data_IF_719001016546
#
_entry.id   IF_719001016546
#
_cell.length_a   1.000
_cell.length_b   1.000
_cell.length_c   1.000
_cell.angle_alpha   90.00
_cell.angle_beta   90.00
_cell.angle_gamma   90.00
#
_symmetry.space_group_name_H-M   'P 1'
#
loop_
_entity.id
_entity.type
_entity.pdbx_description
1 polymer ?
#
# COMPACT_ATOMS: atom_id res chain seq x y z
N UNK A 1 -34.11 -2.13 34.64
CA UNK A 1 -32.86 -3.40 34.82
C UNK A 1 -33.71 -4.16 34.22
N UNK A 2 -34.66 -4.05 33.43
CA UNK A 2 -35.54 -5.29 32.87
C UNK A 2 -35.51 -5.26 31.25
N UNK A 3 -34.28 -4.44 30.62
CA UNK A 3 -33.58 -4.55 29.62
C UNK A 3 -32.51 -5.67 29.60
N UNK A 4 -32.38 -6.73 28.23
CA UNK A 4 -31.31 -7.35 28.28
C UNK A 4 -29.99 -6.90 28.25
N UNK A 5 -29.19 -7.95 28.90
CA UNK A 5 -27.98 -7.27 28.82
C UNK A 5 -27.14 -7.47 27.29
N UNK A 6 -26.53 -6.10 27.00
CA UNK A 6 -25.74 -6.11 25.66
C UNK A 6 -24.22 -6.58 26.08
N UNK A 7 -23.82 -7.06 26.71
CA UNK A 7 -22.68 -7.58 27.47
C UNK A 7 -22.04 -9.01 26.53
N UNK A 8 -20.76 -8.73 25.65
CA UNK A 8 -20.15 -10.00 25.01
C UNK A 8 -19.11 -10.93 26.21
N UNK A 9 -19.46 -12.14 25.86
CA UNK A 9 -18.58 -13.03 26.83
C UNK A 9 -17.19 -13.43 26.00
N UNK A 10 -16.26 -12.42 26.14
CA UNK A 10 -14.72 -12.82 25.86
C UNK A 10 -13.97 -13.48 26.68
N UNK A 11 -13.39 -14.69 26.27
CA UNK A 11 -12.71 -14.96 24.92
C UNK A 11 -14.01 -15.99 23.61
N UNK A 12 -14.73 -16.47 24.51
CA UNK A 12 -15.73 -17.47 23.80
C UNK A 12 -16.75 -16.82 22.62
N UNK A 13 -16.82 -15.10 22.53
CA UNK A 13 -17.29 -14.47 21.72
C UNK A 13 -16.49 -13.51 21.37
N UNK A 14 -15.95 -13.53 19.97
CA UNK A 14 -15.29 -12.81 18.95
C UNK A 14 -15.93 -11.61 19.15
N UNK A 15 -15.72 -10.20 19.32
CA UNK A 15 -16.42 -8.89 18.37
C UNK A 15 -16.29 -9.41 16.80
N UNK A 16 -17.56 -9.23 16.11
CA UNK A 16 -16.77 -8.58 14.83
C UNK A 16 -16.80 -7.49 14.29
N UNK A 17 -15.65 -7.18 13.82
CA UNK A 17 -14.92 -6.21 13.17
C UNK A 17 -15.23 -5.98 11.97
N UNK A 18 -15.40 -4.80 11.05
CA UNK A 18 -15.48 -4.68 9.80
C UNK A 18 -13.91 -4.84 9.01
N UNK A 19 -14.59 -5.02 7.91
CA UNK A 19 -13.15 -5.58 6.98
C UNK A 19 -12.32 -3.93 7.16
N UNK A 20 -12.43 -3.18 6.90
CA UNK A 20 -11.48 -1.92 6.87
C UNK A 20 -10.57 -1.85 8.35
N UNK A 21 -11.29 -2.35 9.64
CA UNK A 21 -10.48 -2.39 11.10
C UNK A 21 -9.19 -2.31 10.86
N UNK A 22 -8.32 -1.08 11.94
CA UNK A 22 -7.10 -1.21 12.13
C UNK A 22 -6.64 -1.91 12.57
N UNK A 23 -6.00 -2.86 12.56
CA UNK A 23 -5.65 -3.99 13.61
C UNK A 23 -4.34 -3.89 13.75
N UNK A 24 -3.16 -4.77 13.60
CA UNK A 24 -1.64 -5.19 13.18
C UNK A 24 -1.07 -4.39 11.75
N UNK A 25 0.07 -3.94 11.87
CA UNK A 25 0.24 -3.21 10.31
C UNK A 25 1.10 -4.58 9.56
N UNK A 26 0.47 -5.13 8.63
CA UNK A 26 1.24 -6.23 7.82
C UNK A 26 2.43 -5.82 7.10
N UNK A 27 3.84 -6.50 6.86
CA UNK A 27 4.36 -6.13 5.97
C UNK A 27 4.59 -7.17 4.60
N UNK A 28 4.52 -6.76 3.05
CA UNK A 28 4.82 -7.78 2.03
C UNK A 28 6.32 -7.35 1.69
N UNK A 29 7.24 -7.75 2.38
CA UNK A 29 8.59 -7.86 1.43
C UNK A 29 9.37 -7.50 0.57
N UNK A 30 8.53 -8.15 -0.24
CA UNK A 30 8.97 -8.13 -1.71
C UNK A 30 8.11 -6.64 -2.58
N UNK A 31 7.42 -6.14 -1.58
CA UNK A 31 7.08 -5.28 -2.36
C UNK A 31 7.69 -3.55 -1.49
N UNK A 32 8.58 -3.75 -1.12
CA UNK A 32 8.88 -2.76 -0.47
C UNK A 32 10.53 -2.91 -1.26
N UNK A 33 10.59 -1.10 -1.46
CA UNK A 33 11.73 -1.11 -2.33
C UNK A 33 12.62 -0.04 -1.58
N UNK A 34 12.01 -0.07 0.08
CA UNK A 34 13.12 0.57 0.66
C UNK A 34 12.95 1.98 0.15
N UNK A 35 11.87 2.82 -0.41
CA UNK A 35 11.82 4.55 -0.76
C UNK A 35 11.89 5.16 0.31
N UNK A 36 11.55 4.53 1.74
CA UNK A 36 11.80 5.88 2.79
C UNK A 36 10.62 6.72 3.06
N UNK A 37 9.37 6.41 2.40
CA UNK A 37 8.55 7.31 2.32
C UNK A 37 7.28 6.81 3.74
N UNK A 38 7.36 6.03 4.01
CA UNK A 38 6.40 5.09 5.28
C UNK A 38 7.19 6.05 6.32
N UNK A 39 8.22 5.82 6.65
CA UNK A 39 9.20 6.65 8.06
C UNK A 39 9.23 7.59 8.12
N UNK A 40 9.28 8.80 7.04
CA UNK A 40 9.10 9.99 6.52
C UNK A 40 7.81 10.62 7.09
N UNK A 41 6.75 10.25 6.69
CA UNK A 41 5.52 10.50 7.13
C UNK A 41 4.62 10.06 8.21
N UNK A 42 5.61 9.43 8.73
CA UNK A 42 5.16 8.55 10.34
C UNK A 42 5.33 10.07 11.33
N UNK A 43 3.89 10.35 11.67
CA UNK A 43 3.70 11.42 12.76
C UNK A 43 4.78 10.98 13.87
N UNK A 44 5.13 9.68 14.15
CA UNK A 44 5.08 9.32 15.95
C UNK A 44 6.98 8.67 15.06
N UNK A 45 7.23 8.77 14.37
CA UNK A 45 8.72 8.32 13.71
C UNK A 45 8.74 6.73 14.48
N UNK A 46 7.96 6.02 14.51
CA UNK A 46 8.26 4.80 15.36
C UNK A 46 8.60 3.91 14.12
N UNK A 47 9.30 3.72 12.86
CA UNK A 47 9.50 2.86 11.62
C UNK A 47 11.14 3.14 11.52
N UNK A 48 11.68 1.82 11.67
CA UNK A 48 12.98 1.82 11.08
C UNK A 48 13.73 1.12 10.13
N UNK A 49 14.22 1.22 9.38
CA UNK A 49 14.36 0.96 8.13
C UNK A 49 15.66 0.58 7.54
N UNK A 50 16.28 -0.17 7.26
CA UNK A 50 18.10 -0.42 7.30
C UNK A 50 17.91 -1.16 5.52
N UNK A 51 18.51 -0.71 4.98
CA UNK A 51 19.12 -0.87 3.66
C UNK A 51 20.48 -0.93 2.94
N UNK A 52 21.08 -2.19 1.98
CA UNK A 52 22.25 -1.79 1.40
C UNK A 52 21.94 -1.93 -0.24
N UNK A 53 22.68 -1.55 -0.61
CA UNK A 53 22.79 -1.40 -2.17
C UNK A 53 23.64 -2.36 -3.00
N UNK A 54 22.87 -3.11 -3.30
CA UNK A 54 23.21 -4.82 -4.23
C UNK A 54 23.35 -4.00 -5.98
N UNK A 55 24.73 -4.15 -6.61
CA UNK A 55 24.69 -3.84 -8.34
C UNK A 55 24.82 -5.15 -9.11
N UNK A 56 23.43 -4.92 -9.44
CA UNK A 56 23.01 -6.16 -10.18
C UNK A 56 24.07 -6.45 -11.74
N UNK A 57 24.17 -7.21 -12.00
CA UNK A 57 25.09 -7.34 -13.50
C UNK A 57 24.00 -7.02 -14.42
N UNK A 58 24.84 -6.17 -15.63
CA UNK A 58 24.32 -5.52 -16.94
C UNK A 58 24.11 -6.94 -17.52
N UNK A 59 23.07 -6.60 -18.22
CA UNK A 59 22.61 -7.59 -19.59
C UNK A 59 23.66 -6.87 -20.62
N UNK A 60 24.08 -7.69 -21.20
CA UNK A 60 25.61 -7.38 -22.48
C UNK A 60 25.03 -5.92 -22.81
N UNK A 61 26.15 -5.54 -22.69
CA UNK A 61 26.54 -3.33 -23.20
C UNK A 61 25.77 -2.56 -22.40
N UNK A 62 24.70 -3.16 -21.06
CA UNK A 62 24.46 -1.94 -20.34
C UNK A 62 25.58 -1.51 -19.08
N UNK A 63 24.75 -0.51 -19.02
CA UNK A 63 25.36 0.25 -17.21
C UNK A 63 24.88 -1.17 -16.22
N UNK A 64 25.48 -1.23 -15.22
CA UNK A 64 25.37 -1.63 -13.48
C UNK A 64 24.27 -1.16 -13.32
N UNK A 65 23.14 -1.53 -12.54
CA UNK A 65 22.56 -1.13 -12.19
C UNK A 65 22.29 -1.56 -10.30
N UNK A 66 22.09 -0.10 -9.91
CA UNK A 66 21.79 -0.95 -8.38
C UNK A 66 20.55 -0.56 -8.11
N UNK A 67 20.34 -1.81 -7.05
CA UNK A 67 19.05 -1.44 -6.38
C UNK A 67 19.22 -1.70 -4.93
N UNK A 68 18.28 -1.03 -3.77
CA UNK A 68 18.33 -1.25 -2.23
C UNK A 68 17.24 -2.74 -2.52
N UNK A 69 18.06 -3.48 -1.39
CA UNK A 69 17.57 -3.99 -0.56
C UNK A 69 17.56 -4.19 0.88
N UNK A 70 15.98 -4.23 1.43
CA UNK A 70 15.53 -4.34 2.66
C UNK A 70 16.83 -5.69 3.68
N UNK A 71 17.72 -4.80 4.73
CA UNK A 71 18.23 -5.42 5.40
C UNK A 71 17.31 -5.53 6.99
N UNK A 72 16.37 -4.50 7.41
CA UNK A 72 15.71 -4.59 8.65
C UNK A 72 14.54 -3.42 8.20
N UNK A 73 13.51 -3.85 8.57
CA UNK A 73 12.41 -3.21 8.67
C UNK A 73 11.62 -3.46 10.21
N UNK A 74 11.40 -2.73 10.86
CA UNK A 74 11.15 -2.67 12.20
C UNK A 74 9.61 -1.47 12.51
N UNK A 75 9.12 -2.04 13.43
CA UNK A 75 7.83 -1.19 14.15
C UNK A 75 7.78 -1.37 15.28
N UNK A 76 7.85 -0.04 15.94
CA UNK A 76 7.49 0.30 17.76
C UNK A 76 6.00 0.39 17.48
N UNK A 77 5.27 -0.59 17.82
CA UNK A 77 3.87 -0.02 18.53
C UNK A 77 3.60 -0.26 19.54
N UNK A 78 4.19 0.25 20.39
CA UNK A 78 4.61 1.23 22.03
C UNK A 78 4.23 2.99 21.44
N UNK A 79 4.63 2.88 20.20
CA UNK A 79 5.16 4.47 20.21
C UNK A 79 3.86 4.75 19.06
N UNK A 80 3.85 4.01 18.01
CA UNK A 80 2.54 3.76 17.02
C UNK A 80 1.24 4.23 17.56
N UNK A 81 0.64 4.90 16.52
CA UNK A 81 -0.22 5.62 17.07
C UNK A 81 -1.66 5.30 16.09
N UNK A 82 -1.48 4.10 15.44
CA UNK A 82 -2.34 3.66 14.21
C UNK A 82 -3.47 4.69 13.22
N UNK A 83 -2.30 5.23 12.88
CA UNK A 83 -2.84 6.49 12.15
C UNK A 83 -3.30 5.83 10.07
N UNK A 84 -2.40 5.14 9.94
CA UNK A 84 -2.14 4.70 8.77
C UNK A 84 -2.05 5.11 7.46
N UNK A 85 -1.04 6.38 7.93
CA UNK A 85 -0.62 7.17 6.87
C UNK A 85 0.76 6.31 6.32
N UNK A 86 1.46 5.66 7.13
CA UNK A 86 2.58 4.83 6.28
C UNK A 86 1.81 3.60 4.85
N UNK A 87 0.81 3.41 5.06
CA UNK A 87 -0.26 2.57 4.29
C UNK A 87 -0.44 3.27 2.89
N UNK A 88 -1.39 4.39 3.17
CA UNK A 88 -1.21 5.40 2.32
C UNK A 88 -0.46 5.54 1.38
N UNK A 89 0.57 5.78 2.20
CA UNK A 89 1.88 7.02 1.64
C UNK A 89 2.86 6.27 0.53
N UNK A 90 2.25 4.42 1.12
CA UNK A 90 3.42 3.63 0.39
C UNK A 90 3.11 3.09 -1.37
N UNK A 91 3.70 3.91 -2.25
CA UNK A 91 3.72 4.14 -3.40
C UNK A 91 3.43 2.51 -4.10
N UNK A 92 4.01 1.24 -3.46
CA UNK A 92 4.29 0.17 -3.85
C UNK A 92 3.41 -1.16 -3.07
N UNK A 93 2.64 -0.47 -2.16
CA UNK A 93 1.22 -1.16 -1.49
C UNK A 93 2.70 -2.23 -0.70
N UNK A 94 3.00 -1.91 -0.07
CA UNK A 94 4.37 -3.07 0.79
C UNK A 94 3.23 -3.33 1.88
N UNK A 95 2.50 -2.30 2.39
CA UNK A 95 2.04 -2.46 4.49
C UNK A 95 0.88 -2.36 3.50
N UNK A 96 -0.20 -2.64 4.83
CA UNK A 96 -1.41 -3.19 4.55
C UNK A 96 -1.89 -3.46 6.40
N UNK A 97 -3.50 -3.17 6.92
CA UNK A 97 -3.94 -3.87 7.56
C UNK A 97 -4.54 -5.05 7.82
N UNK A 98 -4.32 -5.78 8.79
CA UNK A 98 -4.83 -7.53 9.16
C UNK A 98 -5.61 -6.71 10.20
N UNK A 99 -6.54 -7.40 10.16
CA UNK A 99 -7.39 -7.30 11.07
C UNK A 99 -7.20 -8.58 12.84
N UNK A 100 -6.04 -8.76 13.34
CA UNK A 100 -5.60 -9.00 13.61
C UNK A 100 -5.03 -7.75 14.94
N UNK A 101 -5.90 -8.09 15.97
CA UNK A 101 -5.77 -6.99 17.42
C UNK A 101 -5.35 -7.73 18.23
N UNK A 102 -4.96 -9.20 18.37
CA UNK A 102 -4.93 -9.67 20.03
C UNK A 102 -3.36 -9.92 20.09
N UNK A 103 -2.20 -8.86 19.85
CA UNK A 103 -0.90 -9.47 20.30
C UNK A 103 -0.22 -8.37 21.26
N UNK A 104 -1.05 -8.45 22.62
CA UNK A 104 -0.47 -7.89 23.61
C UNK A 104 1.18 -8.23 24.13
N UNK A 105 1.78 -8.05 24.50
CA UNK A 105 2.78 -8.57 25.23
C UNK A 105 3.30 -7.92 26.78
N UNK A 106 3.56 -8.36 27.76
CA UNK A 106 4.29 -8.35 28.80
C UNK A 106 5.51 -7.42 29.11
N UNK A 107 6.45 -7.28 28.12
CA UNK A 107 7.66 -6.27 27.96
C UNK A 107 7.28 -5.49 26.86
N UNK A 108 7.62 -4.19 27.17
CA UNK A 108 7.30 -3.50 26.13
C UNK A 108 8.54 -3.08 25.00
N UNK A 109 9.70 -3.75 25.49
CA UNK A 109 10.03 -4.06 24.22
C UNK A 109 10.13 -5.32 23.35
N UNK A 110 9.07 -5.97 23.27
CA UNK A 110 8.28 -7.21 22.23
C UNK A 110 6.88 -5.97 21.47
N UNK A 111 7.64 -4.85 21.98
CA UNK A 111 5.99 -4.15 20.48
C UNK A 111 6.99 -3.68 19.87
N UNK A 112 8.45 -3.85 19.56
CA UNK A 112 9.09 -3.66 18.67
C UNK A 112 8.71 -5.24 17.76
N UNK A 113 8.21 -4.95 16.18
CA UNK A 113 7.89 -5.91 15.54
C UNK A 113 9.05 -5.83 14.78
N UNK A 114 10.12 -7.04 14.28
CA UNK A 114 10.40 -6.74 13.24
C UNK A 114 10.42 -7.27 11.71
N UNK A 115 10.79 -7.25 10.84
CA UNK A 115 10.03 -7.95 9.67
C UNK A 115 9.59 -9.05 8.78
N UNK A 116 10.22 -9.86 9.85
CA UNK A 116 9.51 -11.37 9.86
C UNK A 116 7.89 -11.57 10.92
N UNK A 117 7.83 -10.25 11.82
CA UNK A 117 6.59 -10.94 12.33
C UNK A 117 5.51 -10.15 11.61
N UNK A 118 5.96 -9.12 11.42
CA UNK A 118 5.21 -8.01 10.41
C UNK A 118 4.53 -8.89 8.97
N UNK A 119 5.70 -9.93 8.47
CA UNK A 119 5.10 -10.65 7.46
C UNK A 119 4.24 -11.71 7.81
N UNK A 120 4.42 -12.71 8.49
CA UNK A 120 3.53 -13.68 9.66
C UNK A 120 2.50 -12.68 9.65
N UNK A 121 1.80 -11.41 9.26
CA UNK A 121 0.30 -11.00 9.56
C UNK A 121 0.05 -10.85 7.94
N UNK A 122 1.10 -10.84 6.93
CA UNK A 122 0.38 -10.95 5.68
C UNK A 122 -1.05 -12.01 4.52
N UNK A 123 -0.35 -12.81 5.77
CA UNK A 123 -1.45 -13.92 4.96
C UNK A 123 -2.92 -13.98 5.62
N UNK A 124 -2.73 -12.74 6.90
CA UNK A 124 -4.58 -12.36 7.50
C UNK A 124 -5.07 -11.23 6.93
N UNK A 125 -4.21 -10.61 5.92
CA UNK A 125 -4.86 -9.16 5.13
C UNK A 125 -6.54 -10.07 4.52
N UNK A 126 -7.19 -9.19 4.70
CA UNK A 126 -8.44 -9.83 3.79
C UNK A 126 -8.07 -8.68 1.95
N UNK A 127 -8.32 -9.57 1.07
CA UNK A 127 -8.39 -9.25 0.00
C UNK A 127 -8.97 -8.21 -0.71
N UNK A 128 -8.64 -7.14 -1.19
CA UNK A 128 -8.98 -6.25 -1.81
C UNK A 128 -10.52 -6.64 -2.09
N UNK A 129 -11.42 -5.42 -1.83
CA UNK A 129 -12.78 -5.63 -2.46
C UNK A 129 -13.44 -5.78 -3.96
N UNK A 130 -13.85 -6.54 -4.33
CA UNK A 130 -14.11 -6.63 -6.04
C UNK A 130 -14.53 -5.23 -6.53
N UNK A 131 -14.10 -4.77 -7.60
CA UNK A 131 -13.77 -3.45 -8.49
C UNK A 131 -16.23 -3.55 -8.70
N UNK A 132 -16.36 -2.49 -8.49
CA UNK A 132 -17.67 -2.31 -8.97
C UNK A 132 -17.87 -2.86 -10.34
N UNK A 133 -19.31 -3.58 -10.75
CA UNK A 133 -19.21 -4.00 -11.63
C UNK A 133 -18.98 -3.02 -13.24
N UNK A 134 -19.11 -1.70 -12.89
CA UNK A 134 -18.69 -0.93 -14.32
C UNK A 134 -17.33 0.18 -14.01
N UNK A 135 -17.15 -0.46 -12.74
CA UNK A 135 -15.53 0.26 -12.75
C UNK A 135 -14.97 -0.26 -14.23
N UNK A 136 -13.81 0.71 -14.74
CA UNK A 136 -12.90 0.51 -15.62
C UNK A 136 -11.39 -0.83 -14.99
N UNK A 137 -11.41 -1.49 -15.47
CA UNK A 137 -10.55 -2.38 -14.90
C UNK A 137 -9.34 -2.38 -14.42
N UNK A 138 -8.48 -2.76 -13.40
CA UNK A 138 -7.29 -2.45 -13.10
C UNK A 138 -6.15 -2.33 -14.09
N UNK A 139 -5.26 -1.40 -13.97
CA UNK A 139 -4.46 -1.09 -14.99
C UNK A 139 -3.46 -2.05 -15.36
N UNK A 140 -3.10 -2.67 -14.39
CA UNK A 140 -2.35 -4.21 -14.94
C UNK A 140 -2.88 -5.23 -14.86
N UNK A 141 -4.33 -5.61 -14.95
CA UNK A 141 -5.26 -6.36 -16.03
C UNK A 141 -4.91 -5.93 -17.45
N UNK A 142 -5.28 -4.08 -17.80
CA UNK A 142 -5.79 -4.21 -18.82
C UNK A 142 -4.37 -4.19 -19.65
N UNK A 143 -3.05 -3.83 -18.59
CA UNK A 143 -1.65 -4.23 -19.42
C UNK A 143 -1.41 -5.57 -19.66
N UNK A 144 -1.42 -6.64 -19.07
CA UNK A 144 -1.75 -7.78 -19.28
C UNK A 144 -2.32 -8.39 -20.06
N UNK A 145 -3.51 -7.67 -20.16
CA UNK A 145 -4.62 -7.81 -21.68
C UNK A 145 -4.09 -7.42 -23.04
N UNK A 146 -3.19 -6.56 -23.10
CA UNK A 146 -2.54 -6.14 -23.99
C UNK A 146 -1.84 -6.52 -25.26
N UNK A 147 -1.75 -6.84 -26.00
CA UNK A 147 -1.24 -7.68 -26.74
C UNK A 147 0.27 -6.66 -27.15
N UNK A 148 0.98 -7.54 -26.85
CA UNK A 148 2.80 -7.37 -26.98
C UNK A 148 2.68 -6.03 -28.27
N UNK A 149 3.45 -5.48 -27.55
CA UNK A 149 3.86 -4.21 -29.26
C UNK A 149 4.94 -5.24 -29.48
N UNK A 150 4.86 -5.35 -31.37
CA UNK A 150 5.88 -6.30 -32.06
C UNK A 150 7.07 -5.33 -32.12
N UNK A 151 7.94 -6.04 -31.35
CA UNK A 151 9.32 -6.03 -31.45
C UNK A 151 9.96 -5.94 -33.56
N UNK A 152 10.89 -4.71 -33.26
CA UNK A 152 11.37 -4.81 -34.66
C UNK A 152 11.76 -5.97 -35.26
N UNK A 153 11.22 -6.12 -36.39
CA UNK A 153 11.40 -7.41 -36.59
C UNK A 153 10.15 -8.94 -36.33
N UNK A 154 9.39 -8.79 -36.16
CA UNK A 154 8.23 -9.53 -35.94
C UNK A 154 7.70 -9.35 -37.45
N UNK A 155 7.13 -10.55 -38.60
CA UNK A 155 6.45 -10.70 -39.27
C UNK A 155 5.30 -10.44 -39.05
N UNK A 156 4.84 -9.64 -40.10
CA UNK A 156 3.48 -8.70 -39.90
C UNK A 156 2.72 -9.89 -40.73
N UNK A 157 1.49 -10.01 -39.90
CA UNK A 157 0.10 -10.94 -40.47
C UNK A 157 -0.34 -11.04 -41.42
N UNK A 158 -0.07 -11.12 -42.82
CA UNK A 158 0.07 -11.19 -44.26
C UNK A 158 -1.63 -10.29 -44.51
N UNK A 159 -1.43 -9.67 -45.30
CA UNK A 159 -2.52 -9.45 -45.62
C UNK A 159 -3.28 -9.66 -46.42
N UNK A 160 -4.83 -10.97 -46.56
CA UNK A 160 -4.90 -11.30 -47.23
C UNK A 160 -5.83 -10.84 -48.47
N UNK A 161 -5.43 -11.26 -49.36
CA UNK A 161 -6.13 -10.17 -50.99
C UNK A 161 -7.20 -10.84 -51.12
N UNK A 162 -8.11 -9.37 -50.97
CA UNK A 162 -9.62 -9.74 -51.76
C UNK A 162 -9.85 -9.79 -53.10
N UNK A 163 -10.69 -10.69 -53.68
CA UNK A 163 -11.06 -10.84 -54.87
C UNK A 163 -12.22 -10.36 -55.53
N UNK A 164 -12.78 -10.22 -56.74
CA UNK A 164 -13.26 -8.73 -56.68
C UNK A 164 -15.52 -9.27 -57.17
N UNK A 165 -16.25 -8.32 -56.93
CA UNK A 165 -17.42 -8.39 -57.60
C UNK A 165 -18.26 -8.70 -56.65
N UNK A 166 -20.20 -8.02 -56.73
CA UNK A 166 -20.48 -7.04 -57.41
C UNK A 166 -21.81 -6.97 -56.56
N UNK A 167 -21.98 -5.43 -55.63
CA UNK A 167 -22.85 -4.43 -56.69
C UNK A 167 -24.38 -4.14 -55.83
N UNK A 168 -23.88 -2.87 -55.30
CA UNK A 168 -25.68 -2.16 -55.86
C UNK A 168 -25.48 -0.63 -55.10
N UNK A 169 -26.26 -0.22 -56.00
CA UNK A 169 -25.83 1.42 -55.57
C UNK A 169 -26.58 2.53 -54.72
N UNK A 170 -26.25 3.60 -54.31
CA UNK A 170 -27.13 4.79 -53.89
C UNK A 170 -26.41 6.21 -53.34
N UNK A 171 -25.90 6.63 -54.06
CA UNK A 171 -26.09 8.23 -54.38
C UNK A 171 -25.34 8.82 -52.98
N UNK A 172 -24.33 9.87 -53.71
CA UNK A 172 -23.48 10.77 -53.08
C UNK A 172 -24.54 12.05 -52.90
N UNK A 173 -24.83 12.56 -52.20
CA UNK A 173 -25.07 13.91 -51.71
C UNK A 173 -23.91 15.09 -50.87
N UNK A 174 -24.16 15.81 -51.75
CA UNK A 174 -23.20 17.05 -51.43
C UNK A 174 -23.17 18.14 -50.35
N UNK A 175 -22.83 17.98 -49.32
CA UNK A 175 -22.73 19.43 -48.49
C UNK A 175 -22.33 21.39 -49.34
N UNK A 176 -23.53 21.67 -49.02
CA UNK A 176 -23.21 22.88 -48.95
C UNK A 176 -22.79 24.05 -47.37
N UNK A 177 -22.47 25.10 -47.79
CA UNK A 177 -21.95 25.84 -46.55
C UNK A 177 -22.50 26.37 -45.49
N UNK A 178 -21.65 27.07 -44.39
CA UNK A 178 -22.08 28.41 -43.82
C UNK A 178 -23.62 28.40 -43.12
N UNK A 179 -23.35 28.37 -41.69
CA UNK A 179 -24.02 29.45 -40.79
C UNK A 179 -24.32 29.05 -39.06
N UNK A 180 -23.24 29.79 -38.64
CA UNK A 180 -23.68 29.95 -37.06
C UNK A 180 -24.55 30.96 -36.50
N UNK A 181 -24.60 31.54 -35.36
CA UNK A 181 -25.88 30.85 -34.73
C UNK A 181 -26.87 31.96 -34.14
N UNK A 182 -28.41 31.71 -34.01
CA UNK A 182 -28.97 32.84 -32.85
C UNK A 182 -29.47 32.03 -31.31
N UNK A 183 -29.40 32.50 -30.70
CA UNK A 183 -30.29 32.56 -29.38
C UNK A 183 -31.53 32.90 -28.89
N UNK A 184 -32.24 32.52 -28.16
CA UNK A 184 -33.40 33.27 -27.53
C UNK A 184 -33.93 31.95 -26.74
N UNK A 185 -33.30 32.20 -25.66
CA UNK A 185 -34.14 32.73 -24.35
C UNK A 185 -35.34 31.95 -23.52
N UNK A 186 -35.16 31.45 -22.08
CA UNK A 186 -36.23 31.34 -21.22
C UNK A 186 -35.82 31.14 -19.90
N UNK A 187 -35.71 31.97 -18.97
CA UNK A 187 -35.45 32.27 -17.77
C UNK A 187 -36.62 30.70 -16.69
N UNK A 188 -35.89 30.95 -15.82
CA UNK A 188 -36.21 31.23 -14.31
C UNK A 188 -35.10 30.18 -13.38
N UNK A 189 -34.53 30.46 -12.03
CA UNK A 189 -34.42 32.00 -11.61
C UNK A 189 -33.97 31.43 -10.24
N UNK A 190 -32.60 31.13 -9.80
CA UNK A 190 -31.91 30.89 -8.58
C UNK A 190 -31.22 32.07 -7.81
N UNK A 191 -31.54 32.95 -6.79
CA UNK A 191 -30.47 33.49 -5.92
C UNK A 191 -29.53 33.63 -5.47
N UNK A 192 -28.57 34.75 -5.69
CA UNK A 192 -26.98 34.79 -5.31
C UNK A 192 -26.53 34.63 -4.57
N UNK A 193 -25.23 34.41 -3.59
CA UNK A 193 -24.32 35.06 -3.09
C UNK A 193 -23.05 34.38 -3.33
N UNK A 194 -22.51 35.41 -4.23
CA UNK A 194 -21.23 36.67 -3.32
C UNK A 194 -19.68 36.24 -3.37
N UNK A 195 -18.93 37.05 -3.90
CA UNK A 195 -17.51 36.49 -4.54
C UNK A 195 -16.85 37.21 -3.59
N UNK A 196 -16.02 36.36 -2.81
CA UNK A 196 -14.76 36.89 -1.94
C UNK A 196 -13.49 36.52 -2.21
N UNK A 197 -12.65 37.37 -2.63
CA UNK A 197 -10.95 37.50 -3.33
C UNK A 197 -10.18 36.39 -2.57
N UNK A 198 -9.08 36.07 -3.69
CA UNK A 198 -7.71 35.89 -3.09
C UNK A 198 -6.80 36.83 -2.63
N UNK A 199 -6.50 35.17 -1.37
CA UNK A 199 -5.54 35.87 -0.37
C UNK A 199 -4.20 34.40 -0.54
N UNK A 200 -3.18 35.18 -0.85
CA UNK A 200 -1.95 34.86 -0.40
C UNK A 200 -1.36 34.25 0.90
N UNK A 201 -1.37 33.37 1.15
CA UNK A 201 -1.51 32.59 2.37
C UNK A 201 0.00 31.40 2.77
N UNK A 202 1.18 31.94 3.24
CA UNK A 202 2.59 31.79 3.09
C UNK A 202 2.77 30.57 3.85
N UNK A 203 4.14 30.06 3.43
CA UNK A 203 5.16 29.51 3.93
C UNK A 203 4.94 28.95 5.32
N UNK A 204 4.74 27.69 6.09
CA UNK A 204 5.12 27.54 7.77
C UNK A 204 6.59 27.89 7.71
N UNK A 205 7.26 28.23 9.03
CA UNK A 205 8.37 27.96 9.48
C UNK A 205 8.92 27.09 10.09
N UNK A 206 10.22 26.76 9.54
CA UNK A 206 10.99 24.98 9.98
C UNK A 206 11.06 24.98 11.11
N UNK A 207 10.66 24.00 11.78
CA UNK A 207 10.85 23.92 13.40
C UNK A 207 11.85 23.38 13.85
N UNK A 208 13.03 23.95 14.91
CA UNK A 208 14.52 23.41 14.64
C UNK A 208 14.50 22.13 15.38
N UNK A 209 15.54 21.51 15.10
CA UNK A 209 15.84 20.60 15.63
C UNK A 209 16.17 20.54 17.42
N UNK A 210 16.04 20.17 18.42
CA UNK A 210 16.67 20.12 19.60
C UNK A 210 17.98 19.27 19.72
N UNK A 211 19.21 20.10 19.89
CA UNK A 211 20.74 19.25 20.39
C UNK A 211 20.65 17.86 21.19
N UNK A 212 20.94 17.12 20.54
CA UNK A 212 21.48 16.07 21.26
C UNK A 212 22.99 16.10 21.79
N UNK A 213 22.47 15.83 23.38
CA UNK A 213 23.52 16.18 24.67
C UNK A 213 23.93 14.28 24.39
N UNK A 214 24.74 13.87 23.76
CA UNK A 214 25.45 13.09 24.23
C UNK A 214 26.02 12.79 25.65
N UNK A 215 25.24 11.39 25.92
CA UNK A 215 25.61 11.09 27.66
C UNK A 215 26.02 9.59 27.53
N UNK A 216 27.51 9.35 27.92
CA UNK A 216 27.99 8.24 27.61
C UNK A 216 27.74 7.02 28.66
N UNK A 217 28.11 5.79 28.04
CA UNK A 217 27.48 4.82 28.38
C UNK A 217 28.20 4.54 30.29
N UNK A 218 27.57 3.96 31.06
CA UNK A 218 28.53 2.49 31.30
C UNK A 218 28.17 1.23 30.81
N UNK A 219 28.76 0.57 30.43
CA UNK A 219 29.25 -1.03 30.55
C UNK A 219 29.15 -1.77 31.43
N UNK A 220 28.54 -2.69 31.81
CA UNK A 220 28.51 -3.69 32.93
C UNK A 220 27.24 -4.78 32.79
N UNK A 221 28.17 -6.10 31.74
CA UNK A 221 27.73 -7.47 32.09
C UNK A 221 28.71 -7.47 33.00
N UNK A 222 28.22 -9.44 33.51
CA UNK A 222 27.32 -10.21 32.46
C UNK A 222 26.33 -11.03 33.35
N UNK A 223 25.59 -11.66 32.95
CA UNK A 223 24.50 -12.42 33.51
C UNK A 223 25.17 -13.85 34.44
N UNK A 224 24.55 -14.76 35.54
CA UNK A 224 24.71 -15.83 35.87
C UNK A 224 23.65 -16.44 35.28
N UNK A 225 23.23 -17.41 34.87
CA UNK A 225 22.81 -18.82 34.19
C UNK A 225 22.03 -19.31 35.33
N UNK A 226 21.04 -20.18 35.28
CA UNK A 226 20.57 -20.91 36.00
C UNK A 226 19.59 -21.92 34.38
N UNK A 227 20.56 -22.63 34.12
CA UNK A 227 20.15 -24.02 32.99
C UNK A 227 19.58 -24.94 34.14
N UNK A 228 18.07 -25.75 34.05
CA UNK A 228 17.83 -26.84 34.63
C UNK A 228 16.96 -27.54 33.91
N UNK A 229 17.46 -28.04 32.62
CA UNK A 229 16.07 -29.26 32.39
C UNK A 229 16.61 -30.61 32.60
N UNK A 230 16.41 -31.32 33.09
CA UNK A 230 16.49 -33.16 32.78
C UNK A 230 15.50 -33.92 32.29
N UNK A 231 14.99 -34.23 30.99
CA UNK A 231 14.49 -35.19 29.79
C UNK A 231 14.46 -36.24 30.93
N UNK A 232 13.20 -37.12 30.74
CA UNK A 232 13.57 -38.17 30.71
C UNK A 232 12.37 -39.05 31.01
N UNK A 233 11.04 -39.37 30.45
CA UNK A 233 10.27 -40.47 31.09
C UNK A 233 10.81 -41.26 30.46
N UNK A 234 10.15 -42.83 30.63
CA UNK A 234 10.84 -44.23 30.23
C UNK A 234 9.91 -44.69 29.27
N UNK A 235 10.13 -45.65 28.51
CA UNK A 235 9.30 -46.03 27.14
C UNK A 235 8.98 -47.52 27.13
N UNK A 236 8.18 -48.04 27.06
CA UNK A 236 7.28 -49.48 27.13
C UNK A 236 7.53 -50.02 25.93
N UNK A 237 8.27 -51.34 25.88
CA UNK A 237 8.59 -52.29 25.97
C UNK A 237 6.89 -53.33 25.40
N UNK A 238 7.58 -53.43 23.68
CA UNK A 238 7.02 -54.67 23.18
C UNK A 238 7.58 -54.43 22.02
#
# INVERSE_FOLDING_TARGET
MLSRSVTQQYPEVRPDLPPRSRGVIALVEENCTVCMLCARECPDWCIYIDSHKETLPAPEGGRPRARNMLDRFAIDFSLCMYCGICIEVCPFDALFWSPEFEYAEGDIRNLVHEKDKLAAWAQTVPPPPAHEPNADPPKELAAVSRPARPRPGDPTPGASRAAPGAGHAGVRAIRPPGALPKKDDSSTGGPSAGKLSTGEGGAPPAAERPEQTSRADPSGEPEKGISADPSGEPEEEK
#
